data_IF_395447933966
#
_entry.id   IF_395447933966
#
_cell.length_a   1.000
_cell.length_b   1.000
_cell.length_c   1.000
_cell.angle_alpha   90.00
_cell.angle_beta   90.00
_cell.angle_gamma   90.00
#
_symmetry.space_group_name_H-M   'P 1'
#
loop_
_entity.id
_entity.type
_entity.pdbx_description
1 polymer ?
#
# COMPACT_ATOMS: atom_id res chain seq x y z
N UNK A 1 -10.00 5.06 -5.05
CA UNK A 1 -9.48 5.95 -4.39
C UNK A 1 -9.41 6.71 -5.47
N UNK A 2 -10.32 7.96 -5.29
CA UNK A 2 -10.11 9.46 -6.01
C UNK A 2 -8.89 10.37 -4.85
N UNK A 3 -9.11 11.67 -5.28
CA UNK A 3 -7.89 12.34 -5.01
C UNK A 3 -8.12 13.05 -3.38
N UNK A 4 -7.46 12.89 -2.91
CA UNK A 4 -7.52 13.24 -1.46
C UNK A 4 -7.80 11.93 -0.68
N UNK A 5 -8.23 11.05 -0.78
CA UNK A 5 -9.22 10.22 -0.22
C UNK A 5 -7.64 9.34 0.00
N UNK A 6 -7.91 9.13 1.45
CA UNK A 6 -6.19 7.66 1.82
C UNK A 6 -7.39 6.72 2.66
N UNK A 7 -6.71 5.18 2.20
CA UNK A 7 -7.28 4.23 2.42
C UNK A 7 -6.66 3.46 3.65
N UNK A 8 -6.82 2.65 4.53
CA UNK A 8 -5.91 1.67 5.64
C UNK A 8 -6.16 0.31 6.07
N UNK A 9 -5.06 -0.42 6.26
CA UNK A 9 -5.70 -1.65 6.57
C UNK A 9 -4.00 -1.84 8.15
N UNK A 10 -5.13 -2.06 9.17
CA UNK A 10 -3.98 -2.51 10.04
C UNK A 10 -3.84 -3.87 10.75
N UNK A 11 -2.72 -4.29 10.93
CA UNK A 11 -2.21 -5.58 12.14
C UNK A 11 -1.87 -5.22 12.98
N UNK A 12 -2.25 -6.22 14.12
CA UNK A 12 -1.64 -6.61 15.35
C UNK A 12 -0.13 -6.48 15.08
N UNK A 13 0.67 -6.20 15.60
CA UNK A 13 2.31 -6.02 15.77
C UNK A 13 2.46 -7.27 17.14
N UNK A 14 3.04 -8.45 17.01
CA UNK A 14 2.95 -9.55 17.44
C UNK A 14 4.17 -9.55 18.21
N UNK A 15 5.24 -8.97 17.39
CA UNK A 15 6.60 -9.29 17.68
C UNK A 15 7.66 -8.71 16.87
N UNK A 16 8.90 -8.04 17.60
CA UNK A 16 9.78 -7.59 16.76
C UNK A 16 9.77 -7.90 15.47
N UNK A 17 10.25 -6.40 14.82
CA UNK A 17 10.79 -6.71 13.31
C UNK A 17 12.42 -6.25 13.14
N UNK A 18 12.83 -6.76 12.67
CA UNK A 18 14.45 -5.87 12.41
C UNK A 18 14.06 -5.56 11.38
N UNK A 19 15.21 -4.69 11.42
CA UNK A 19 15.50 -3.80 10.20
C UNK A 19 16.18 -4.35 8.96
N UNK A 20 15.64 -3.94 7.53
CA UNK A 20 16.13 -4.47 6.10
C UNK A 20 14.67 -4.40 5.53
N UNK A 21 14.78 -4.78 4.15
CA UNK A 21 14.35 -4.08 2.86
C UNK A 21 12.66 -4.69 3.38
N UNK A 22 11.93 -4.39 2.92
CA UNK A 22 10.35 -4.30 2.78
C UNK A 22 9.90 -4.25 1.41
N UNK A 23 9.33 -5.45 1.17
CA UNK A 23 8.20 -5.56 -0.31
C UNK A 23 6.88 -4.96 -0.17
N UNK A 24 6.30 -4.54 -0.92
CA UNK A 24 5.53 -4.48 -1.35
C UNK A 24 4.55 -4.91 -2.96
N UNK A 25 3.38 -5.79 -2.69
CA UNK A 25 2.93 -5.94 -3.92
C UNK A 25 1.39 -4.89 -3.69
N UNK A 26 1.12 -4.42 -4.63
CA UNK A 26 0.22 -3.51 -4.89
C UNK A 26 -0.74 -3.33 -6.36
N UNK A 27 -0.65 -4.89 -6.71
CA UNK A 27 -1.62 -4.71 -8.01
C UNK A 27 -2.85 -4.06 -8.36
N UNK A 28 -3.40 -3.44 -8.90
CA UNK A 28 -4.18 -2.61 -8.96
C UNK A 28 -5.16 -2.55 -10.78
N UNK A 29 -6.73 -1.83 -10.58
CA UNK A 29 -7.32 -1.34 -11.36
C UNK A 29 -7.11 -0.13 -11.67
N UNK A 30 -6.73 0.18 -12.70
CA UNK A 30 -6.48 1.78 -12.72
C UNK A 30 -7.51 2.11 -13.94
N UNK A 31 -8.57 3.07 -13.53
CA UNK A 31 -9.57 3.96 -14.53
C UNK A 31 -9.85 4.93 -14.45
N UNK A 32 -8.38 5.93 -14.15
CA UNK A 32 -8.36 7.09 -14.60
C UNK A 32 -6.81 7.08 -13.82
N UNK A 33 -5.66 8.36 -14.75
CA UNK A 33 -4.45 8.85 -14.44
C UNK A 33 -4.65 8.99 -12.73
N UNK A 34 -3.58 8.59 -11.59
CA UNK A 34 -3.55 8.96 -10.44
C UNK A 34 -1.91 8.80 -9.52
N UNK A 35 -2.04 9.50 -9.10
CA UNK A 35 -0.44 9.47 -8.36
C UNK A 35 -1.05 8.90 -7.08
N UNK A 36 -0.11 7.76 -6.60
CA UNK A 36 -0.41 7.00 -5.33
C UNK A 36 0.53 6.91 -4.69
N UNK A 37 0.31 7.65 -3.45
CA UNK A 37 1.50 7.49 -2.07
C UNK A 37 1.26 6.20 -1.39
N UNK A 38 1.93 5.22 -1.27
CA UNK A 38 1.84 4.07 -0.61
C UNK A 38 2.91 4.09 0.29
N UNK A 39 2.38 3.62 2.02
CA UNK A 39 2.98 4.41 3.06
C UNK A 39 2.99 2.72 3.97
N UNK A 40 4.00 2.30 4.63
CA UNK A 40 4.33 1.36 5.61
C UNK A 40 4.49 2.07 6.95
N UNK A 41 3.35 2.55 7.87
CA UNK A 41 3.41 3.02 9.18
C UNK A 41 3.33 1.82 10.60
N UNK A 42 4.19 2.64 11.52
CA UNK A 42 4.49 1.76 12.51
C UNK A 42 3.30 2.72 13.58
N UNK A 43 2.35 2.44 13.51
CA UNK A 43 1.49 2.90 14.71
C UNK A 43 1.75 2.49 16.05
N UNK A 44 1.57 3.48 16.89
CA UNK A 44 1.88 2.98 18.38
C UNK A 44 0.76 2.72 19.10
N UNK A 45 0.93 1.73 20.36
CA UNK A 45 -0.45 2.07 21.22
C UNK A 45 -0.59 3.38 21.25
N UNK A 46 -0.28 4.20 21.70
CA UNK A 46 -0.36 5.89 21.83
C UNK A 46 -1.47 6.23 21.09
N UNK A 47 -1.62 5.87 19.45
CA UNK A 47 -2.01 6.59 18.20
C UNK A 47 -1.26 7.28 17.22
N UNK A 48 0.28 7.11 17.65
CA UNK A 48 1.28 7.81 17.41
C UNK A 48 1.37 7.00 15.83
N UNK A 49 1.68 7.24 14.38
CA UNK A 49 2.09 7.13 13.13
C UNK A 49 3.31 7.31 13.65
N UNK A 50 4.21 6.08 13.16
CA UNK A 50 5.76 6.27 12.43
C UNK A 50 5.70 5.78 11.54
N UNK A 51 6.53 6.76 10.23
CA UNK A 51 6.51 6.01 8.91
C UNK A 51 7.64 5.22 8.52
N UNK A 52 7.59 4.39 8.54
CA UNK A 52 8.69 2.98 8.05
C UNK A 52 9.38 3.32 6.55
N UNK A 53 8.59 3.09 5.79
CA UNK A 53 8.46 3.14 4.46
C UNK A 53 7.79 4.09 3.73
N UNK A 54 7.90 4.57 2.91
CA UNK A 54 7.10 5.73 1.99
C UNK A 54 7.28 5.16 0.44
N UNK A 55 6.39 4.55 -0.94
CA UNK A 55 6.42 4.80 -2.02
C UNK A 55 5.77 5.69 -2.68
N UNK A 56 6.23 6.41 -4.00
CA UNK A 56 5.37 7.17 -4.85
C UNK A 56 5.43 6.47 -6.22
N UNK A 57 4.19 6.42 -6.60
CA UNK A 57 4.25 6.06 -7.95
C UNK A 57 2.41 6.70 -9.17
N UNK A 58 3.17 6.92 -10.33
CA UNK A 58 2.13 7.36 -10.91
C UNK A 58 1.24 6.12 -11.87
N UNK A 59 0.13 5.87 -12.02
CA UNK A 59 -0.24 5.06 -12.60
C UNK A 59 -1.26 5.86 -13.79
N UNK A 60 -1.27 5.05 -15.02
CA UNK A 60 -1.95 5.21 -15.81
C UNK A 60 -2.83 4.21 -16.30
N UNK A 61 -4.47 4.40 -17.04
CA UNK A 61 -5.62 3.62 -17.24
C UNK A 61 -4.93 2.49 -18.26
N UNK A 62 -4.61 1.28 -18.24
CA UNK A 62 -5.05 0.79 -19.74
C UNK A 62 -5.83 0.97 -20.60
N UNK A 63 -5.23 0.83 -21.93
CA UNK A 63 -5.58 1.74 -23.13
C UNK A 63 -6.84 0.62 -23.22
N UNK A 64 -7.78 1.32 -24.47
CA UNK A 64 -9.12 0.34 -24.91
C UNK A 64 -9.88 -0.47 -23.32
N UNK A 65 -10.39 0.66 -22.80
CA UNK A 65 -11.46 0.16 -21.96
C UNK A 65 -10.67 -1.37 -21.06
N UNK A 66 -9.85 -1.82 -20.89
CA UNK A 66 -9.45 -2.68 -20.19
C UNK A 66 -9.21 -3.18 -18.66
N UNK A 67 -9.96 -3.51 -17.61
CA UNK A 67 -9.71 -3.32 -16.56
C UNK A 67 -8.75 -4.64 -15.61
N UNK A 68 -8.05 -5.38 -16.22
CA UNK A 68 -7.07 -5.97 -16.23
C UNK A 68 -6.53 -5.10 -15.15
N UNK A 69 -5.51 -5.96 -13.84
CA UNK A 69 -4.56 -5.39 -12.96
C UNK A 69 -3.16 -4.90 -13.59
N UNK A 70 -2.96 -3.37 -13.33
CA UNK A 70 -1.47 -3.19 -14.06
C UNK A 70 -0.97 -3.84 -12.64
N UNK A 71 0.05 -4.41 -13.13
CA UNK A 71 1.22 -4.73 -12.04
C UNK A 71 2.09 -4.24 -11.03
N UNK A 72 2.31 -4.16 -9.83
CA UNK A 72 3.31 -3.48 -9.27
C UNK A 72 3.86 -3.93 -7.82
N UNK A 73 5.24 -4.01 -7.68
CA UNK A 73 5.70 -4.46 -6.97
C UNK A 73 6.93 -3.67 -6.44
N UNK A 74 7.58 -3.73 -4.92
CA UNK A 74 8.46 -2.16 -4.80
C UNK A 74 8.94 -2.61 -3.48
N UNK A 75 10.46 -2.30 -3.16
CA UNK A 75 11.31 -2.90 -1.83
C UNK A 75 11.75 -1.06 -1.49
N UNK A 76 11.75 -1.14 -0.66
CA UNK A 76 12.34 -0.35 0.43
C UNK A 76 12.50 -0.32 1.87
N UNK A 77 13.98 -0.03 2.24
CA UNK A 77 14.67 -0.10 3.75
C UNK A 77 14.03 0.59 4.58
N UNK A 78 13.41 -0.40 5.64
CA UNK A 78 13.26 0.43 6.45
C UNK A 78 13.81 -0.01 8.14
N UNK A 79 13.67 1.04 8.91
CA UNK A 79 14.39 0.47 10.50
C UNK A 79 13.49 -0.93 11.10
N UNK A 80 14.50 -0.88 12.15
CA UNK A 80 13.81 -2.26 12.95
C UNK A 80 12.63 -1.62 14.12
N UNK A 81 12.09 -2.31 14.12
CA UNK A 81 10.59 -1.81 15.33
C UNK A 81 10.33 -2.78 16.57
N UNK A 82 10.51 -2.32 17.33
CA UNK A 82 10.34 -2.80 19.06
C UNK A 82 9.56 -3.01 19.40
N UNK A 83 8.89 -4.25 18.95
CA UNK A 83 7.15 -4.34 19.09
C UNK A 83 6.76 -3.80 20.99
N UNK A 84 5.96 -3.16 20.96
CA UNK A 84 5.28 -3.21 22.25
C UNK A 84 3.37 -3.65 22.17
N UNK A 85 3.51 -4.45 23.37
CA UNK A 85 1.59 -4.58 23.28
C UNK A 85 0.53 -3.18 22.69
N UNK A 86 -0.18 -3.87 21.82
CA UNK A 86 -1.06 -2.97 21.53
C UNK A 86 -0.75 -2.12 20.24
N UNK A 87 1.26 -2.20 19.77
CA UNK A 87 1.22 -1.54 18.76
C UNK A 87 1.03 -2.34 17.21
N UNK A 88 0.18 -1.25 16.27
CA UNK A 88 -0.44 -1.73 14.77
C UNK A 88 1.18 -1.63 13.99
N UNK A 89 1.00 -2.81 12.75
CA UNK A 89 1.76 -1.89 11.61
C UNK A 89 0.36 -1.50 10.70
N UNK A 90 0.55 -0.45 10.40
CA UNK A 90 -0.85 0.03 9.24
C UNK A 90 -0.02 0.00 7.75
N UNK A 91 -0.66 -0.18 7.02
CA UNK A 91 -0.51 -0.21 5.28
C UNK A 91 -1.71 0.74 5.13
N UNK A 92 -1.06 1.97 4.30
CA UNK A 92 -1.73 3.24 3.93
C UNK A 92 -1.62 3.56 2.48
N UNK A 93 -2.93 3.88 1.76
CA UNK A 93 -2.67 3.95 -0.04
C UNK A 93 -3.44 5.13 -0.10
N UNK A 94 -2.79 6.50 -0.46
CA UNK A 94 -3.34 7.74 -0.50
C UNK A 94 -3.54 8.35 -2.60
N UNK A 95 -4.64 8.60 -2.66
CA UNK A 95 -4.29 8.82 -4.46
C UNK A 95 -4.84 10.47 -4.31
N UNK A 96 -3.79 11.42 -5.46
CA UNK A 96 -3.60 12.55 -5.72
C UNK A 96 -3.94 12.54 -7.12
N UNK A 97 -3.84 13.59 -7.58
CA UNK A 97 -3.62 13.78 -9.13
C UNK A 97 -4.99 13.76 -9.90
N UNK A 98 -6.16 13.61 -9.35
CA UNK A 98 -7.54 13.25 -10.54
C UNK A 98 -8.57 13.27 -9.55
N UNK A 99 -9.54 14.10 -9.93
CA UNK A 99 -10.83 14.24 -9.87
C UNK A 99 -11.96 12.85 -9.27
N UNK A 100 -11.26 11.73 -10.07
CA UNK A 100 -12.34 10.27 -10.62
C UNK A 100 -11.94 9.69 -9.15
N UNK A 101 -13.13 9.14 -8.79
CA UNK A 101 -13.35 8.54 -7.54
C UNK A 101 -13.14 7.10 -8.20
N UNK A 102 -12.50 6.08 -7.21
CA UNK A 102 -11.80 5.45 -7.97
C UNK A 102 -10.97 5.03 -8.96
N UNK A 103 -9.92 6.30 -9.30
CA UNK A 103 -9.13 5.80 -10.32
C UNK A 103 -8.24 5.07 -10.14
N UNK A 104 -7.50 4.65 -8.51
CA UNK A 104 -6.60 3.75 -8.10
C UNK A 104 -7.83 2.69 -6.90
N UNK A 105 -7.93 0.99 -7.38
CA UNK A 105 -8.64 0.07 -6.84
C UNK A 105 -7.41 -1.15 -6.84
N UNK A 106 -7.42 -1.39 -5.50
CA UNK A 106 -6.26 -2.54 -5.38
C UNK A 106 -6.84 -3.78 -5.61
N UNK A 107 -6.23 -4.39 -6.08
CA UNK A 107 -6.77 -5.39 -6.49
C UNK A 107 -7.15 -6.86 -6.04
N UNK A 108 -7.89 -6.36 -5.02
CA UNK A 108 -8.46 -7.31 -4.07
C UNK A 108 -8.93 -8.93 -4.41
N UNK A 109 -9.43 -8.86 -5.38
CA UNK A 109 -10.25 -10.13 -6.49
C UNK A 109 -8.65 -11.09 -7.11
N UNK A 110 -7.37 -10.92 -7.23
CA UNK A 110 -6.34 -11.49 -7.52
C UNK A 110 -6.57 -11.82 -8.86
N UNK A 111 -6.75 -13.18 -8.99
CA UNK A 111 -6.47 -14.32 -10.52
C UNK A 111 -7.76 -13.46 -11.00
N UNK A 112 -9.04 -13.54 -10.69
CA UNK A 112 -10.04 -13.16 -11.39
C UNK A 112 -9.63 -11.54 -11.85
N UNK A 113 -8.81 -10.51 -11.59
CA UNK A 113 -8.66 -9.43 -12.30
C UNK A 113 -6.83 -9.79 -13.19
N UNK A 114 -6.39 -10.79 -12.83
CA UNK A 114 -5.39 -11.31 -13.65
C UNK A 114 -4.01 -10.56 -12.71
N UNK A 115 -4.27 -9.93 -11.90
CA UNK A 115 -3.02 -9.27 -10.55
C UNK A 115 -2.98 -10.58 -9.13
N UNK A 116 -2.13 -9.81 -7.97
CA UNK A 116 -2.31 -10.57 -7.48
C UNK A 116 -2.67 -9.13 -6.06
N UNK A 117 -3.22 -10.10 -4.92
CA UNK A 117 -3.75 -9.33 -4.04
C UNK A 117 -2.84 -8.76 -2.92
N UNK A 118 -2.89 -7.58 -2.75
CA UNK A 118 -1.98 -6.55 -2.03
C UNK A 118 -1.17 -6.93 -0.70
N UNK A 119 0.04 -7.48 -0.74
CA UNK A 119 0.81 -8.25 0.38
C UNK A 119 2.15 -7.02 0.73
N UNK A 120 2.72 -7.26 2.00
CA UNK A 120 3.81 -6.86 2.67
C UNK A 120 4.71 -7.82 3.20
N UNK A 121 5.74 -8.48 2.56
CA UNK A 121 7.09 -9.03 2.70
C UNK A 121 7.53 -8.15 4.05
N UNK A 122 7.47 -8.71 5.41
CA UNK A 122 8.80 -8.38 6.19
C UNK A 122 10.04 -8.67 6.24
N UNK A 123 10.90 -7.59 6.87
CA UNK A 123 12.44 -8.14 6.68
C UNK A 123 12.47 -9.14 7.69
N UNK A 124 13.72 -10.27 6.90
CA UNK A 124 13.90 -11.44 7.81
C UNK A 124 14.76 -11.07 8.38
#
# INVERSE_FOLDING_TARGET
MGAGRSQSAAYELVADVPAGTWTLVADGIITDSVDVTFEILWRKASGTDVPIVTWQHHFDPLGGGNYDATPYEVTGDGPAITYAAGDQLVFRYTGDGTTTQMAYIPDGDGALANGRIPYIDLPQ
#
